data_IF_304962785826
#
_entry.id   IF_304962785826
#
_cell.length_a   1.000
_cell.length_b   1.000
_cell.length_c   1.000
_cell.angle_alpha   90.00
_cell.angle_beta   90.00
_cell.angle_gamma   90.00
#
_symmetry.space_group_name_H-M   'P 1'
#
loop_
_entity.id
_entity.type
_entity.pdbx_description
1 polymer ?
#
# COMPACT_ATOMS: atom_id res chain seq x y z
N UNK A 1 2.99 35.79 6.64
CA UNK A 1 1.88 35.13 7.03
C UNK A 1 1.37 34.16 5.35
N UNK A 2 1.78 34.95 4.02
CA UNK A 2 2.07 33.91 2.59
C UNK A 2 2.76 32.73 3.16
N UNK A 3 4.10 33.30 3.36
CA UNK A 3 5.38 32.35 3.51
C UNK A 3 5.25 31.20 4.42
N UNK A 4 4.34 31.72 5.61
CA UNK A 4 4.13 30.38 6.71
C UNK A 4 3.23 29.75 5.96
N UNK A 5 2.00 29.68 5.25
CA UNK A 5 0.92 28.74 4.23
C UNK A 5 1.74 28.31 3.54
N UNK A 6 2.43 28.45 2.72
CA UNK A 6 3.45 27.54 1.47
C UNK A 6 4.25 26.59 2.38
N UNK A 7 5.38 26.69 3.60
CA UNK A 7 5.92 25.90 3.89
C UNK A 7 4.96 24.65 4.52
N UNK A 8 3.75 24.91 4.95
CA UNK A 8 2.68 23.73 5.72
C UNK A 8 2.11 23.10 4.22
N UNK A 9 2.32 23.81 3.50
CA UNK A 9 1.59 23.11 1.86
C UNK A 9 2.95 22.33 1.42
N UNK A 10 4.20 22.53 1.45
CA UNK A 10 5.19 21.66 1.12
C UNK A 10 5.62 20.48 1.89
N UNK A 11 5.40 20.93 3.06
CA UNK A 11 5.38 19.45 4.58
C UNK A 11 4.80 18.76 4.29
N UNK A 12 3.29 19.40 4.01
CA UNK A 12 1.86 18.01 3.57
C UNK A 12 2.22 17.20 2.60
N UNK A 13 2.76 17.76 1.65
CA UNK A 13 3.27 16.82 0.17
C UNK A 13 4.26 16.12 0.52
N UNK A 14 5.11 16.35 1.07
CA UNK A 14 6.66 15.82 1.66
C UNK A 14 6.32 14.48 2.62
N UNK A 15 5.67 14.77 3.12
CA UNK A 15 4.78 14.08 4.60
C UNK A 15 4.38 12.99 3.41
N UNK A 16 2.92 13.28 2.66
CA UNK A 16 2.49 12.27 1.59
C UNK A 16 3.09 11.26 0.65
N UNK A 17 3.80 12.02 0.53
CA UNK A 17 5.18 11.22 -0.28
C UNK A 17 5.65 10.39 0.26
N UNK A 18 6.53 10.65 1.37
CA UNK A 18 7.10 9.57 2.19
C UNK A 18 6.54 8.43 2.81
N UNK A 19 5.25 8.63 3.28
CA UNK A 19 4.06 8.17 3.86
C UNK A 19 3.52 7.16 2.42
N UNK A 20 3.13 7.44 1.51
CA UNK A 20 2.66 6.72 0.21
C UNK A 20 4.08 5.61 -0.38
N UNK A 21 5.29 6.17 -0.24
CA UNK A 21 5.99 5.39 -0.47
C UNK A 21 6.93 4.33 0.28
N UNK A 22 6.47 4.61 1.64
CA UNK A 22 6.85 3.69 2.92
C UNK A 22 5.77 2.35 2.60
N UNK A 23 4.74 2.66 2.51
CA UNK A 23 3.06 1.96 2.60
C UNK A 23 3.38 0.88 0.97
N UNK A 24 4.17 1.58 0.19
CA UNK A 24 4.34 0.35 -1.20
C UNK A 24 5.58 -0.05 -1.50
N UNK A 25 6.73 0.22 -0.39
CA UNK A 25 7.76 -0.89 0.08
C UNK A 25 7.31 -2.03 0.79
N UNK A 26 6.70 -1.29 2.01
CA UNK A 26 6.24 -2.79 3.33
C UNK A 26 5.12 -3.70 2.21
N UNK A 27 3.95 -2.77 1.41
CA UNK A 27 3.56 -3.78 0.33
C UNK A 27 4.29 -4.83 -0.31
N UNK A 28 5.11 -4.20 -1.03
CA UNK A 28 5.77 -5.10 -2.14
C UNK A 28 7.21 -6.37 -1.06
N UNK A 29 6.95 -5.78 -0.34
CA UNK A 29 8.17 -6.57 0.93
C UNK A 29 7.04 -8.13 1.57
N UNK A 30 5.76 -7.61 1.91
CA UNK A 30 5.06 -8.57 2.51
C UNK A 30 4.57 -9.34 0.91
N UNK A 31 4.29 -8.67 -0.14
CA UNK A 31 4.10 -9.64 -1.26
C UNK A 31 5.12 -10.41 -1.76
N UNK A 32 6.48 -9.95 -1.60
CA UNK A 32 7.90 -10.67 -2.45
C UNK A 32 7.67 -11.89 -1.07
N UNK A 33 7.76 -11.32 0.26
CA UNK A 33 8.11 -12.69 1.11
C UNK A 33 6.87 -13.70 0.80
N UNK A 34 5.60 -13.35 1.45
CA UNK A 34 4.47 -14.87 0.90
C UNK A 34 4.49 -15.18 -0.44
N UNK A 35 5.15 -14.42 -1.10
CA UNK A 35 5.37 -15.49 -3.05
C UNK A 35 6.39 -16.60 -2.74
N UNK A 36 7.86 -16.11 -2.01
CA UNK A 36 8.71 -16.71 -1.63
C UNK A 36 8.09 -18.09 -0.73
N UNK A 37 7.43 -17.64 0.35
CA UNK A 37 6.99 -18.63 1.12
C UNK A 37 5.87 -19.63 0.62
N UNK A 38 5.75 -19.41 -0.67
CA UNK A 38 4.33 -19.96 -1.27
C UNK A 38 4.36 -20.41 -2.42
N UNK A 39 5.76 -20.30 -3.07
CA UNK A 39 5.82 -20.77 -4.25
C UNK A 39 5.24 -20.22 -5.57
N UNK A 40 4.53 -18.88 -4.88
CA UNK A 40 4.01 -17.97 -6.29
C UNK A 40 4.99 -17.09 -7.24
N UNK A 41 4.37 -18.03 -8.70
CA UNK A 41 4.46 -16.90 -9.77
C UNK A 41 5.84 -17.50 -10.49
N UNK A 42 6.48 -16.82 -11.51
CA UNK A 42 7.55 -17.09 -12.59
C UNK A 42 8.83 -18.11 -11.74
N UNK A 43 9.55 -16.80 -11.16
CA UNK A 43 10.57 -17.14 -10.14
C UNK A 43 11.01 -15.85 -9.61
N UNK A 44 11.96 -15.73 -8.53
CA UNK A 44 12.21 -14.90 -7.68
C UNK A 44 12.49 -13.68 -8.68
N UNK A 45 13.74 -14.04 -9.56
CA UNK A 45 13.96 -12.74 -10.18
C UNK A 45 13.03 -12.07 -11.14
N UNK A 46 11.84 -12.54 -11.52
CA UNK A 46 10.94 -12.06 -12.34
C UNK A 46 10.07 -11.15 -11.81
N UNK A 47 9.58 -12.01 -10.29
CA UNK A 47 8.78 -11.57 -9.44
C UNK A 47 9.32 -10.58 -8.78
N UNK A 48 10.42 -10.38 -8.45
CA UNK A 48 11.54 -9.29 -7.73
C UNK A 48 11.26 -8.18 -8.86
N UNK A 49 11.50 -8.56 -10.32
CA UNK A 49 11.92 -7.23 -11.39
C UNK A 49 10.34 -6.20 -11.20
N UNK A 50 9.01 -7.20 -11.18
CA UNK A 50 8.31 -6.95 -11.62
C UNK A 50 7.61 -5.97 -10.46
N UNK A 51 7.93 -6.54 -8.83
CA UNK A 51 7.41 -5.53 -7.81
C UNK A 51 8.80 -4.26 -7.91
N UNK A 52 9.70 -4.17 -7.85
CA UNK A 52 10.56 -3.20 -8.38
C UNK A 52 10.16 -2.38 -9.06
N UNK A 53 10.46 -2.53 -10.43
CA UNK A 53 9.68 -1.53 -11.92
C UNK A 53 8.40 -1.21 -11.96
N UNK A 54 7.46 -2.28 -11.34
CA UNK A 54 6.11 -2.07 -12.04
C UNK A 54 5.14 -1.32 -10.68
N UNK A 55 5.49 -2.37 -9.76
CA UNK A 55 4.51 -2.41 -8.67
C UNK A 55 4.53 -1.44 -7.76
N UNK A 56 5.81 -1.04 -7.20
CA UNK A 56 6.13 -0.36 -6.29
C UNK A 56 5.69 1.40 -6.65
N UNK A 57 6.44 1.55 -7.96
CA UNK A 57 6.02 2.96 -8.48
C UNK A 57 4.59 3.27 -8.75
N UNK A 58 3.83 2.29 -9.25
CA UNK A 58 2.48 2.64 -9.54
C UNK A 58 1.76 2.56 -8.37
N UNK A 59 1.93 1.57 -7.09
CA UNK A 59 1.24 1.77 -6.33
C UNK A 59 1.50 3.21 -5.17
N UNK A 60 2.69 3.50 -5.23
CA UNK A 60 3.17 4.84 -4.80
C UNK A 60 2.76 5.89 -5.33
N UNK A 61 2.15 5.98 -6.76
CA UNK A 61 1.26 7.15 -7.29
C UNK A 61 -0.16 6.96 -7.16
N UNK A 62 -0.47 5.94 -6.67
CA UNK A 62 -1.82 5.93 -6.43
C UNK A 62 -2.23 6.11 -5.22
N UNK A 63 -1.82 5.94 -4.24
CA UNK A 63 -1.48 6.29 -2.66
C UNK A 63 -1.19 8.08 -2.61
N UNK A 64 -0.06 8.45 -3.20
CA UNK A 64 0.52 10.01 -3.17
C UNK A 64 -0.79 10.65 -4.14
N UNK A 65 -1.46 10.30 -5.04
CA UNK A 65 -2.70 10.39 -5.62
C UNK A 65 -3.94 10.58 -4.59
N UNK A 66 -4.02 9.39 -4.14
CA UNK A 66 -5.30 9.31 -3.27
C UNK A 66 -5.30 10.32 -1.87
N UNK A 67 -3.80 10.29 -1.45
CA UNK A 67 -3.47 11.20 -0.44
C UNK A 67 -3.71 12.79 -0.85
N UNK A 68 -3.65 13.13 -1.99
CA UNK A 68 -3.75 14.83 -2.50
C UNK A 68 -5.21 14.94 -2.96
N UNK A 69 -6.04 13.78 -3.12
CA UNK A 69 -7.44 14.14 -3.68
C UNK A 69 -8.24 13.86 -2.15
N UNK A 70 -7.89 13.42 -1.26
CA UNK A 70 -8.28 13.38 -0.02
C UNK A 70 -8.13 14.92 0.75
N UNK A 71 -6.92 15.25 0.32
CA UNK A 71 -6.35 16.81 0.42
C UNK A 71 -7.53 17.56 0.28
N UNK A 72 -7.70 17.57 -0.86
CA UNK A 72 -8.49 18.76 -1.49
C UNK A 72 -9.97 18.35 -1.21
N UNK A 73 -10.86 17.39 -1.01
CA UNK A 73 -12.09 16.67 -1.00
C UNK A 73 -12.58 17.42 0.13
N UNK A 74 -12.05 16.70 1.03
CA UNK A 74 -11.79 17.07 2.92
C UNK A 74 -12.40 18.71 3.15
N UNK A 75 -11.58 19.30 2.14
CA UNK A 75 -11.19 20.90 3.14
C UNK A 75 -10.72 21.51 4.25
N UNK A 76 -11.93 22.10 4.81
CA UNK A 76 -11.95 22.83 6.74
C UNK A 76 -12.86 21.44 7.44
N UNK A 77 -12.81 20.37 7.27
CA UNK A 77 -13.88 19.49 8.24
C UNK A 77 -13.07 19.03 9.12
N UNK A 78 -13.13 19.02 10.50
CA UNK A 78 -12.50 18.48 11.58
C UNK A 78 -11.26 17.79 11.09
N UNK A 79 -9.76 18.07 11.93
CA UNK A 79 -8.79 17.25 11.50
C UNK A 79 -9.08 15.80 11.89
N UNK A 80 -9.64 15.56 13.02
CA UNK A 80 -10.09 13.64 12.71
C UNK A 80 -10.47 13.15 12.19
N UNK A 81 -11.86 13.70 11.87
CA UNK A 81 -12.68 13.10 10.61
C UNK A 81 -11.17 13.07 9.25
N UNK A 82 -10.61 14.15 8.84
CA UNK A 82 -10.02 14.42 8.12
C UNK A 82 -8.55 13.12 7.68
N UNK A 83 -7.96 12.46 8.92
CA UNK A 83 -7.30 12.12 9.30
C UNK A 83 -7.95 10.74 8.78
N UNK A 84 -8.70 10.08 9.65
CA UNK A 84 -9.62 9.01 9.91
C UNK A 84 -10.22 8.66 8.23
N UNK A 85 -10.65 9.53 7.98
CA UNK A 85 -10.93 9.42 5.99
C UNK A 85 -9.54 8.94 5.04
N UNK A 86 -8.53 9.54 5.39
CA UNK A 86 -7.12 9.45 4.73
C UNK A 86 -6.63 8.07 4.98
N UNK A 87 -6.79 7.79 6.40
CA UNK A 87 -6.59 6.79 6.86
C UNK A 87 -7.25 5.47 6.43
N UNK A 88 -8.25 5.29 5.83
CA UNK A 88 -9.40 4.15 6.03
C UNK A 88 -9.05 4.31 4.19
N UNK A 89 -8.92 5.30 3.66
CA UNK A 89 -8.73 5.11 2.28
C UNK A 89 -7.66 4.60 1.96
N UNK A 90 -6.27 5.02 2.14
CA UNK A 90 -5.29 4.67 2.33
C UNK A 90 -5.47 2.78 2.61
N UNK A 91 -5.76 2.49 3.34
CA UNK A 91 -5.80 1.04 4.09
C UNK A 91 -6.84 0.23 3.29
N UNK A 92 -7.70 0.90 2.49
CA UNK A 92 -8.66 0.23 1.12
C UNK A 92 -7.95 -0.27 0.09
N UNK A 93 -6.95 1.30 -0.51
CA UNK A 93 -6.42 0.68 -1.42
C UNK A 93 -5.11 -0.37 -1.33
N UNK A 94 -4.51 0.05 -0.34
CA UNK A 94 -3.39 -1.08 0.33
C UNK A 94 -4.16 -2.64 0.36
N UNK A 95 -4.98 -2.90 0.82
CA UNK A 95 -6.01 -4.36 0.81
C UNK A 95 -6.59 -4.55 -0.49
N UNK A 96 -6.92 -3.91 -1.55
CA UNK A 96 -6.79 -4.00 -2.85
C UNK A 96 -5.76 -4.32 -3.47
N UNK A 97 -4.86 -3.76 -3.28
CA UNK A 97 -3.77 -4.34 -3.80
C UNK A 97 -3.05 -5.31 -3.60
N UNK A 98 -3.24 -5.96 -2.06
CA UNK A 98 -2.43 -6.87 -1.74
C UNK A 98 -3.51 -7.89 -2.39
N UNK A 99 -4.35 -7.61 -2.01
CA UNK A 99 -5.79 -8.90 -2.46
C UNK A 99 -5.64 -9.65 -3.86
N UNK A 100 -5.62 -8.09 -4.97
CA UNK A 100 -5.19 -8.38 -6.09
C UNK A 100 -4.25 -8.96 -6.40
N UNK A 101 -2.96 -9.17 -5.75
CA UNK A 101 -1.94 -9.97 -5.77
C UNK A 101 -1.17 -10.84 -5.12
N UNK A 102 -1.99 -11.07 -4.25
CA UNK A 102 -1.65 -12.02 -2.73
C UNK A 102 -1.24 -13.42 -3.39
N UNK A 103 -1.85 -13.82 -4.70
CA UNK A 103 -1.54 -15.13 -5.16
C UNK A 103 -3.14 -16.28 -5.24
N UNK A 104 -2.61 -17.65 -5.58
CA UNK A 104 -3.65 -18.56 -5.15
C UNK A 104 -2.96 -19.88 -4.07
N UNK A 105 -4.12 -20.54 -3.81
CA UNK A 105 -3.26 -21.60 -3.02
C UNK A 105 -2.05 -22.36 -3.98
N UNK A 106 -1.52 -23.07 -3.40
CA UNK A 106 -0.15 -23.43 -3.87
C UNK A 106 0.22 -24.67 -3.04
N UNK A 107 1.13 -26.16 -3.49
CA UNK A 107 1.19 -26.98 -2.96
C UNK A 107 2.19 -27.05 -1.40
N UNK A 108 2.54 -25.53 -1.26
CA UNK A 108 3.46 -25.19 -0.49
C UNK A 108 2.86 -24.44 0.57
N UNK A 109 1.44 -23.68 0.19
CA UNK A 109 0.45 -22.56 0.60
C UNK A 109 -0.62 -23.60 0.60
N UNK A 110 -1.21 -24.89 1.11
CA UNK A 110 -2.83 -25.33 0.97
C UNK A 110 -3.86 -24.10 1.33
N UNK A 111 -3.88 -23.43 2.52
CA UNK A 111 -4.48 -22.34 2.82
C UNK A 111 -4.44 -21.51 2.32
N UNK A 112 -3.63 -20.89 1.16
CA UNK A 112 -3.44 -19.79 0.21
C UNK A 112 -2.91 -18.62 1.17
N UNK A 113 -2.53 -19.22 2.35
CA UNK A 113 -1.40 -18.32 3.14
C UNK A 113 -0.17 -18.79 3.52
N UNK A 114 1.42 -17.70 3.66
CA UNK A 114 2.01 -18.49 4.55
C UNK A 114 2.28 -19.28 5.69
N UNK A 115 3.01 -19.87 6.15
CA UNK A 115 3.00 -20.05 7.82
C UNK A 115 2.92 -19.36 9.14
N UNK A 116 3.99 -18.63 8.96
CA UNK A 116 3.81 -16.89 9.26
C UNK A 116 2.60 -16.08 9.36
N UNK A 117 1.95 -16.25 8.27
CA UNK A 117 0.63 -14.90 8.34
C UNK A 117 -0.19 -15.44 9.60
N UNK A 118 -0.82 -14.15 10.40
CA UNK A 118 -1.52 -14.19 11.13
C UNK A 118 -2.93 -14.66 11.31
N UNK A 119 -3.08 -15.38 11.68
CA UNK A 119 -4.60 -15.92 12.13
C UNK A 119 -5.76 -15.43 12.44
N UNK A 120 -5.47 -14.42 12.80
CA UNK A 120 -6.17 -13.30 13.40
C UNK A 120 -6.28 -12.07 11.98
N UNK A 121 -5.78 -12.46 11.02
CA UNK A 121 -6.32 -11.75 9.58
C UNK A 121 -6.78 -12.26 8.64
N UNK A 122 -8.04 -11.78 8.08
CA UNK A 122 -8.09 -12.67 6.92
C UNK A 122 -7.09 -13.03 5.68
N UNK A 123 -7.28 -13.87 5.22
CA UNK A 123 -6.51 -14.39 3.76
C UNK A 123 -7.07 -13.40 2.77
N UNK A 124 -5.92 -12.45 2.40
CA UNK A 124 -6.27 -11.51 1.19
C UNK A 124 -6.70 -12.20 -0.13
N UNK A 125 -8.03 -11.95 -0.41
CA UNK A 125 -8.07 -12.06 -1.05
C UNK A 125 -9.41 -11.74 -1.50
N UNK A 126 -10.03 -12.13 -3.44
CA UNK A 126 -11.69 -11.15 -3.17
C UNK A 126 -12.50 -12.97 -3.22
#
# INVERSE_FOLDING_TARGET
MKTENDDLRRLHGCLGAAVSLTLSLLTALLLGRSWTACDVGVNNAANGSFLTLLFIPALWTILLLTWLATGALVGNRPRLLRAGALAATLLTVLWCATATFWGYPTPACPNGTPPWWPSLLPTPGF
#
